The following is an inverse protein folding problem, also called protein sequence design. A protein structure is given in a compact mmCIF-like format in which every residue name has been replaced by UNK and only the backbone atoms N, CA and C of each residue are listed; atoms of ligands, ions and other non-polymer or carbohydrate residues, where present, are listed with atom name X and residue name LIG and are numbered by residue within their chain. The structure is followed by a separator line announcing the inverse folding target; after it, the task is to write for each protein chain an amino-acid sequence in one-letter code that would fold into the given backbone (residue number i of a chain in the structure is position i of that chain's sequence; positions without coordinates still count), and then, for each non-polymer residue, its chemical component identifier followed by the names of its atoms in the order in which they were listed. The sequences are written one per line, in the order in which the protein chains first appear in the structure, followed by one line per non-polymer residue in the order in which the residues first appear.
data_IF_604579818362
#
_entry.id   IF_604579818362
#
_cell.length_a   1.000
_cell.length_b   1.000
_cell.length_c   1.000
_cell.angle_alpha   90.00
_cell.angle_beta   90.00
_cell.angle_gamma   90.00
#
_symmetry.space_group_name_H-M   'P 1'
#
loop_
_entity.id
_entity.type
_entity.pdbx_description
1 polymer ?
#
# COMPACT_ATOMS: atom_id res chain seq x y z
N UNK A 1 10.06 15.21 -11.19
CA UNK A 1 9.01 14.80 -9.35
C UNK A 1 9.81 14.76 -8.80
N UNK A 2 9.70 15.81 -7.69
CA UNK A 2 10.63 15.67 -6.07
C UNK A 2 9.69 14.55 -5.36
N UNK A 3 10.68 13.38 -5.59
CA UNK A 3 11.03 12.43 -4.34
C UNK A 3 11.13 13.51 -3.08
N UNK A 4 9.83 13.65 -1.78
CA UNK A 4 10.72 14.19 -0.69
C UNK A 4 10.80 12.85 0.23
N UNK A 5 12.35 12.93 0.06
CA UNK A 5 13.18 12.13 0.76
C UNK A 5 12.13 12.10 2.57
N UNK A 6 12.27 11.49 2.77
CA UNK A 6 11.54 10.87 4.02
C UNK A 6 13.05 11.53 5.43
N UNK A 7 12.16 12.99 5.91
CA UNK A 7 13.63 13.38 6.95
C UNK A 7 13.43 12.17 8.64
N UNK A 8 14.88 11.40 8.74
CA UNK A 8 14.42 10.89 9.84
C UNK A 8 14.98 11.82 10.79
N UNK A 9 14.05 11.30 12.38
CA UNK A 9 14.35 11.69 13.44
C UNK A 9 15.70 10.87 14.62
N UNK A 10 15.52 9.56 13.96
CA UNK A 10 16.83 8.75 14.11
C UNK A 10 15.83 8.06 15.27
N UNK A 11 14.29 7.82 15.47
CA UNK A 11 13.78 7.19 16.43
C UNK A 11 12.98 6.36 15.63
N UNK A 12 13.05 4.87 16.24
CA UNK A 12 12.68 4.01 15.75
C UNK A 12 11.68 2.77 16.71
N UNK A 13 10.70 2.24 16.23
CA UNK A 13 9.58 1.26 16.78
C UNK A 13 10.46 -0.10 16.18
N UNK A 14 10.12 -0.95 17.33
CA UNK A 14 10.51 -2.13 17.29
C UNK A 14 9.20 -2.77 16.69
N UNK A 15 9.45 -3.97 15.36
CA UNK A 15 8.46 -4.19 14.91
C UNK A 15 8.74 -6.01 14.54
N UNK A 16 7.95 -6.92 14.99
CA UNK A 16 8.55 -8.65 14.23
C UNK A 16 7.53 -9.40 13.56
N UNK A 17 7.91 -9.90 12.87
CA UNK A 17 7.33 -11.11 12.00
C UNK A 17 7.91 -12.69 12.22
N UNK A 18 7.48 -13.61 11.44
CA UNK A 18 8.39 -14.98 11.74
C UNK A 18 9.68 -15.07 11.39
N UNK A 19 10.58 -14.13 10.95
CA UNK A 19 12.00 -14.34 10.85
C UNK A 19 12.68 -13.44 11.29
N UNK A 20 11.83 -13.10 12.98
CA UNK A 20 12.51 -12.20 13.85
C UNK A 20 12.23 -10.92 13.92
N UNK A 21 12.58 -9.96 14.83
CA UNK A 21 12.49 -8.97 15.11
C UNK A 21 13.62 -7.69 14.05
N UNK A 22 12.96 -6.46 14.15
CA UNK A 22 13.38 -5.74 13.34
C UNK A 22 13.53 -4.01 13.53
N UNK A 23 14.39 -3.01 13.61
CA UNK A 23 14.09 -1.83 13.98
C UNK A 23 13.49 -0.94 12.67
N UNK A 24 12.19 -0.42 12.91
CA UNK A 24 11.46 0.69 11.52
C UNK A 24 11.44 1.84 12.00
N UNK A 25 12.22 3.03 11.50
CA UNK A 25 12.08 3.83 11.81
C UNK A 25 10.71 4.76 11.81
N UNK A 26 10.37 5.94 13.06
CA UNK A 26 9.14 5.96 13.40
C UNK A 26 8.07 7.03 12.36
N UNK A 27 8.90 7.39 11.23
CA UNK A 27 8.52 8.03 10.40
C UNK A 27 7.91 7.03 8.91
N UNK A 28 8.45 5.99 9.27
CA UNK A 28 7.95 5.20 7.59
C UNK A 28 6.44 4.82 8.90
N UNK A 29 5.34 4.68 7.51
CA UNK A 29 4.34 3.92 7.61
C UNK A 29 4.08 2.68 6.86
N UNK A 30 5.06 1.80 6.45
CA UNK A 30 5.35 0.51 6.28
C UNK A 30 6.27 -0.03 6.91
N UNK A 31 6.21 -1.13 7.56
CA UNK A 31 6.48 -1.74 8.50
C UNK A 31 7.55 -3.15 7.88
N UNK A 32 7.66 -3.88 8.53
CA UNK A 32 9.33 -5.00 8.92
C UNK A 32 8.69 -5.89 7.70
N UNK A 33 7.55 -6.14 7.12
CA UNK A 33 7.42 -7.52 5.60
C UNK A 33 8.08 -5.98 4.33
N UNK A 34 7.93 -4.87 4.36
CA UNK A 34 8.41 -4.13 3.45
C UNK A 34 9.39 -3.66 3.31
N UNK A 35 10.45 -3.52 4.48
CA UNK A 35 11.78 -3.27 5.00
C UNK A 35 12.56 -4.37 4.73
N UNK A 36 11.73 -6.00 5.01
CA UNK A 36 12.90 -6.45 4.18
C UNK A 36 12.37 -7.19 2.94
N UNK A 37 11.53 -6.63 2.40
CA UNK A 37 11.09 -6.43 0.46
C UNK A 37 12.58 -5.19 0.32
N UNK A 38 13.14 -4.31 0.68
CA UNK A 38 13.98 -3.49 0.39
C UNK A 38 14.83 -3.68 0.22
N UNK A 39 15.14 -4.90 1.48
CA UNK A 39 16.74 -5.19 1.98
C UNK A 39 17.04 -6.09 0.57
N UNK A 40 15.53 -7.32 -0.01
CA UNK A 40 16.14 -8.41 -0.49
C UNK A 40 15.72 -8.22 -2.31
N UNK A 41 15.02 -7.14 -2.81
CA UNK A 41 14.38 -6.96 -4.27
C UNK A 41 15.05 -5.27 -4.29
N UNK A 42 16.46 -5.43 -4.59
CA UNK A 42 16.60 -4.17 -5.21
C UNK A 42 17.14 -4.52 -6.52
N UNK A 43 16.18 -4.85 -7.60
CA UNK A 43 16.34 -5.30 -8.54
C UNK A 43 17.06 -4.09 -9.86
N UNK A 44 15.37 -3.37 -9.77
CA UNK A 44 15.41 -2.31 -10.96
C UNK A 44 15.43 -1.49 -10.76
N UNK A 45 15.78 -1.01 -9.54
CA UNK A 45 15.37 0.38 -8.79
C UNK A 45 14.30 1.67 -9.25
N UNK A 46 13.28 0.99 -9.51
CA UNK A 46 12.13 1.33 -10.12
C UNK A 46 10.92 0.83 -8.71
N UNK A 47 10.83 2.06 -8.33
CA UNK A 47 10.24 1.75 -6.78
C UNK A 47 8.28 2.02 -7.02
N UNK A 48 7.84 1.37 -6.45
CA UNK A 48 6.30 1.44 -6.54
C UNK A 48 5.96 2.63 -6.30
N UNK A 49 6.25 3.82 -5.93
CA UNK A 49 5.63 5.16 -5.71
C UNK A 49 6.42 6.20 -6.94
N UNK A 50 6.73 5.16 -8.05
CA UNK A 50 6.87 6.12 -9.65
C UNK A 50 5.09 5.65 -10.09
N UNK A 51 4.63 4.39 -9.96
CA UNK A 51 3.16 4.30 -10.66
C UNK A 51 1.91 5.07 -9.08
N UNK A 52 1.51 6.03 -9.20
CA UNK A 52 0.48 6.42 -8.01
C UNK A 52 -0.45 5.99 -8.54
N UNK A 53 -1.04 5.68 -10.03
CA UNK A 53 -2.34 5.13 -10.57
C UNK A 53 -2.61 3.46 -9.52
N UNK A 54 -1.64 2.58 -9.54
CA UNK A 54 -1.42 1.70 -8.77
C UNK A 54 -1.69 1.74 -7.27
N UNK A 55 -0.99 2.60 -6.44
CA UNK A 55 -0.95 2.74 -5.40
C UNK A 55 -2.38 2.91 -5.58
N UNK A 56 -3.21 4.24 -5.60
CA UNK A 56 -4.55 4.16 -5.93
C UNK A 56 -5.58 2.88 -6.57
N UNK A 57 -5.13 2.40 -7.02
CA UNK A 57 -5.98 1.23 -6.98
C UNK A 57 -5.87 0.03 -6.12
N UNK A 58 -4.68 0.08 -5.21
CA UNK A 58 -4.24 -1.23 -4.32
C UNK A 58 -4.70 -0.44 -3.64
N UNK A 59 -5.02 0.88 -2.76
CA UNK A 59 -6.48 1.63 -2.42
C UNK A 59 -7.66 1.10 -2.20
N UNK A 60 -8.17 1.17 -3.65
CA UNK A 60 -9.51 0.59 -4.37
C UNK A 60 -9.67 -0.70 -3.68
N UNK A 61 -8.87 -1.60 -3.88
CA UNK A 61 -9.20 -2.63 -3.63
C UNK A 61 -8.84 -3.55 -1.98
N UNK A 62 -8.27 -2.82 -0.87
CA UNK A 62 -8.73 -3.05 0.09
C UNK A 62 -10.03 -1.83 0.65
N UNK A 63 -10.50 -0.92 0.61
CA UNK A 63 -11.74 -0.53 0.71
C UNK A 63 -12.28 -1.04 0.43
N UNK A 64 -12.66 -1.91 -0.49
CA UNK A 64 -13.81 -2.77 -0.74
C UNK A 64 -13.51 -3.86 -0.36
N UNK A 65 -12.70 -4.39 0.28
CA UNK A 65 -12.45 -5.57 0.71
C UNK A 65 -13.42 -5.38 2.51
N UNK A 66 -12.42 -4.20 2.69
CA UNK A 66 -12.82 -3.62 4.23
C UNK A 66 -14.19 -3.87 4.18
N UNK A 67 -14.86 -2.68 3.18
CA UNK A 67 -15.91 -3.02 3.71
C UNK A 67 -17.61 -3.74 3.39
N UNK A 68 -16.27 -5.01 2.27
CA UNK A 68 -17.07 -6.68 2.36
C UNK A 68 -17.19 -7.34 3.39
N UNK A 69 -15.90 -6.86 4.21
CA UNK A 69 -15.89 -7.84 5.45
C UNK A 69 -16.48 -7.16 6.55
N UNK A 70 -16.81 -6.21 6.73
CA UNK A 70 -17.53 -5.32 7.70
C UNK A 70 -18.96 -5.86 7.25
N UNK A 71 -19.39 -5.60 6.20
CA UNK A 71 -21.23 -6.09 5.94
C UNK A 71 -21.56 -7.74 6.75
N UNK A 72 -20.25 -8.10 5.93
CA UNK A 72 -19.90 -9.70 6.50
C UNK A 72 -20.02 -10.22 8.01
N UNK A 73 -19.65 -9.11 8.92
CA UNK A 73 -19.28 -8.95 9.95
C UNK A 73 -18.16 -9.85 10.62
N UNK A 74 -17.18 -9.86 9.33
CA UNK A 74 -15.83 -10.48 9.92
C UNK A 74 -14.97 -9.44 10.29
N UNK A 75 -15.26 -8.18 9.98
CA UNK A 75 -14.22 -7.08 10.52
C UNK A 75 -14.95 -5.97 11.03
N UNK A 76 -14.61 -5.74 12.23
CA UNK A 76 -14.97 -4.43 13.29
C UNK A 76 -15.36 -2.87 12.57
N UNK A 77 -16.36 -2.55 12.48
CA UNK A 77 -16.67 -1.79 11.67
C UNK A 77 -15.81 -0.39 12.58
N UNK A 78 -15.30 -0.15 13.41
CA UNK A 78 -14.57 0.51 13.17
C UNK A 78 -12.89 1.01 13.18
N UNK A 79 -12.86 -0.13 12.95
CA UNK A 79 -11.63 -1.19 11.86
C UNK A 79 -11.83 -0.67 10.32
N UNK A 80 -12.60 -1.25 10.08
CA UNK A 80 -13.84 -0.82 8.17
C UNK A 80 -13.28 0.38 8.15
N UNK A 81 -13.88 1.43 8.95
CA UNK A 81 -13.97 2.71 8.90
C UNK A 81 -12.75 3.36 8.86
N UNK A 82 -11.68 3.09 9.43
CA UNK A 82 -10.24 3.63 9.40
C UNK A 82 -9.53 3.31 8.78
N UNK A 83 -9.79 1.98 8.01
CA UNK A 83 -8.83 1.47 6.78
C UNK A 83 -9.41 2.40 5.78
N UNK A 84 -11.32 2.29 5.93
CA UNK A 84 -11.55 2.65 4.07
C UNK A 84 -11.08 4.52 4.61
N UNK A 85 -10.77 5.27 5.08
CA UNK A 85 -9.69 6.57 5.58
C UNK A 85 -8.63 6.86 5.43
N UNK A 86 -8.06 5.48 5.52
CA UNK A 86 -6.57 5.92 5.33
C UNK A 86 -6.57 5.21 4.07
N UNK A 87 -7.40 4.46 3.07
CA UNK A 87 -7.56 4.12 1.57
C UNK A 87 -7.92 5.44 1.13
N UNK A 88 -8.54 6.12 1.44
CA UNK A 88 -9.48 7.92 0.92
C UNK A 88 -8.28 8.90 0.67
N UNK A 89 -7.66 8.40 1.71
CA UNK A 89 -6.22 9.51 2.04
C UNK A 89 -4.93 9.22 0.83
N UNK A 90 -4.81 7.70 0.32
CA UNK A 90 -4.01 7.37 -0.13
C UNK A 90 -4.12 7.55 -1.88
N UNK A 91 -5.52 7.92 -1.74
CA UNK A 91 -6.29 8.48 -3.17
C UNK A 91 -5.64 9.67 -3.23
N UNK A 92 -5.33 10.50 -2.41
CA UNK A 92 -5.39 11.89 -2.41
C UNK A 92 -3.99 12.31 -2.61
N UNK A 93 -3.28 11.12 -2.85
CA UNK A 93 -1.61 10.90 -3.31
C UNK A 93 -1.05 11.42 -2.04
N UNK A 94 -1.47 11.37 -0.64
CA UNK A 94 -0.61 11.47 0.47
C UNK A 94 0.11 9.98 0.54
N UNK A 95 1.34 9.75 1.15
CA UNK A 95 1.97 9.17 1.95
C UNK A 95 2.67 8.01 0.95
N UNK A 96 2.58 8.56 -0.43
CA UNK A 96 3.34 7.93 -2.22
C UNK A 96 4.47 7.27 -1.48
N UNK A 97 5.36 8.65 -1.17
CA UNK A 97 7.10 8.35 -0.85
C UNK A 97 6.73 7.11 0.02
N UNK A 98 5.86 6.50 1.09
CA UNK A 98 5.91 5.03 1.60
C UNK A 98 5.43 3.80 0.82
N UNK A 99 5.97 4.25 -0.48
CA UNK A 99 5.67 2.55 -1.14
C UNK A 99 7.16 2.61 -2.20
N UNK A 100 7.79 2.22 -1.29
CA UNK A 100 9.09 1.89 -1.61
C UNK A 100 9.95 0.61 -2.50
N UNK A 101 8.95 -0.11 -2.46
CA UNK A 101 9.67 -1.78 -2.83
C UNK A 101 9.68 -1.70 -4.52
N UNK A 102 10.61 -2.08 -4.50
CA UNK A 102 10.98 -2.63 -5.80
C UNK A 102 9.82 -3.13 -7.15
N UNK A 103 10.12 -2.66 -8.46
CA UNK A 103 9.02 -3.36 -9.02
C UNK A 103 8.75 -4.72 -9.42
N UNK A 104 10.25 -5.08 -9.48
CA UNK A 104 10.94 -6.04 -9.89
C UNK A 104 11.18 -6.98 -8.53
N UNK A 105 10.42 -8.20 -7.59
CA UNK A 105 10.26 -8.66 -6.87
C UNK A 105 9.93 -9.95 -6.94
N UNK A 106 10.01 -11.09 -6.03
CA UNK A 106 9.74 -12.28 -5.87
C UNK A 106 7.86 -12.62 -5.85
N UNK A 107 7.39 -13.50 -6.30
CA UNK A 107 6.36 -13.97 -6.34
C UNK A 107 5.21 -13.73 -7.24
N UNK A 108 4.05 -13.15 -6.70
CA UNK A 108 3.07 -12.56 -7.84
C UNK A 108 2.73 -11.32 -7.09
N UNK A 109 3.54 -10.50 -6.40
CA UNK A 109 3.84 -8.90 -6.23
C UNK A 109 3.11 -9.02 -4.50
N UNK A 110 3.96 -10.28 -3.89
CA UNK A 110 3.83 -10.03 -2.19
C UNK A 110 3.64 -9.04 -1.51
N UNK A 111 5.44 -8.31 -2.23
CA UNK A 111 5.92 -7.16 -1.47
C UNK A 111 5.18 -6.31 -1.76
N UNK A 112 4.65 -5.66 -2.88
CA UNK A 112 3.78 -4.78 -3.21
C UNK A 112 2.30 -5.01 -2.24
N UNK A 113 1.48 -6.06 -2.37
CA UNK A 113 0.11 -6.46 -1.58
C UNK A 113 1.28 -5.76 0.17
N UNK A 114 2.43 -6.66 0.85
CA UNK A 114 2.40 -6.26 2.02
C UNK A 114 2.61 -4.58 2.09
N UNK A 115 3.63 -3.61 1.54
CA UNK A 115 3.48 -2.37 1.31
C UNK A 115 2.26 -1.63 1.40
N UNK A 116 1.03 -1.87 0.67
CA UNK A 116 0.40 -1.32 0.86
C UNK A 116 -0.50 -1.44 2.44
N UNK A 117 -1.00 -2.77 2.64
CA UNK A 117 -1.18 -3.42 4.00
C UNK A 117 -0.53 -2.75 5.02
N UNK A 118 0.41 -2.18 5.11
CA UNK A 118 1.66 -1.80 6.40
C UNK A 118 1.22 -0.19 6.53
N UNK A 119 1.43 -0.14 5.14
CA UNK A 119 0.90 1.53 5.24
C UNK A 119 -0.50 2.01 5.75
N UNK A 120 -1.23 1.00 4.75
CA UNK A 120 -2.86 1.36 5.16
C UNK A 120 -3.30 1.01 6.91
N UNK A 121 -2.57 0.06 7.33
CA UNK A 121 -2.78 -0.65 8.79
C UNK A 121 -2.08 0.55 9.91
N UNK A 122 -0.87 1.18 9.73
CA UNK A 122 -0.09 1.88 10.45
C UNK A 122 -1.12 3.30 10.17
N UNK A 123 -1.76 3.72 9.46
CA UNK A 123 -2.33 4.87 8.83
C UNK A 123 -3.90 4.98 9.38
N UNK A 124 -4.57 3.78 9.78
CA UNK A 124 -5.51 3.45 10.56
C UNK A 124 -5.26 3.31 11.48
N UNK A 125 -4.31 2.60 12.64
CA UNK A 125 -4.08 2.31 13.93
C UNK A 125 -3.76 4.29 14.12
N UNK A 126 -3.05 5.25 13.79
CA UNK A 126 -3.35 6.85 14.13
C UNK A 126 -4.64 6.84 13.83
N UNK A 127 -5.22 7.02 13.36
CA UNK A 127 -7.21 7.34 12.73
C UNK A 127 -7.68 6.80 14.23
N UNK A 128 -7.43 5.44 14.54
CA UNK A 128 -7.94 4.86 15.88
C UNK A 128 -7.41 5.62 16.80
N UNK A 129 -6.56 6.42 17.23
CA UNK A 129 -5.56 6.60 18.04
C UNK A 129 -4.43 5.71 19.01
N UNK A 130 -4.25 4.94 18.19
CA UNK A 130 -3.03 4.35 18.61
C UNK A 130 -1.65 4.83 17.62
N UNK A 131 -0.20 4.29 18.29
CA UNK A 131 1.12 4.37 17.17
C UNK A 131 1.00 2.83 16.33
N UNK A 132 1.61 3.53 15.55
CA UNK A 132 1.94 2.66 14.69
C UNK A 132 3.14 1.40 15.30
N UNK A 133 2.68 0.29 14.27
CA UNK A 133 2.95 -0.68 15.05
C UNK A 133 1.94 -1.91 16.00
N UNK A 134 1.28 -0.72 16.48
CA UNK A 134 0.80 -1.77 17.43
C UNK A 134 -0.33 -2.51 17.01
N UNK A 135 -0.47 -3.34 16.37
CA UNK A 135 -1.13 -4.34 15.18
C UNK A 135 -1.92 -5.39 16.03
N UNK A 136 -1.90 -5.30 17.28
CA UNK A 136 -3.54 -5.68 18.55
C UNK A 136 -4.49 -5.35 17.79
N UNK A 137 -4.37 -3.78 17.54
CA UNK A 137 -5.79 -3.34 16.83
C UNK A 137 -6.07 -3.22 15.63
N UNK A 138 -4.67 -2.81 14.47
CA UNK A 138 -4.69 -2.79 13.21
C UNK A 138 -3.58 -3.74 12.54
N UNK A 139 -3.93 -4.70 12.46
CA UNK A 139 -3.10 -5.49 11.61
C UNK A 139 -2.92 -5.93 9.77
N UNK A 140 -1.88 -5.90 9.55
CA UNK A 140 -1.88 -5.81 7.91
C UNK A 140 -2.24 -6.69 7.15
N UNK A 141 -2.40 -8.24 8.04
CA UNK A 141 -2.69 -9.44 7.41
C UNK A 141 -4.18 -9.82 7.71
N UNK A 142 -4.31 -9.72 8.94
CA UNK A 142 -5.59 -10.41 10.04
C UNK A 142 -6.64 -9.36 9.83
N UNK A 143 -6.11 -7.79 9.41
CA UNK A 143 -7.67 -6.82 9.05
C UNK A 143 -7.54 -6.11 7.57
N UNK A 144 -6.34 -5.77 7.14
CA UNK A 144 -6.46 -4.80 5.80
C UNK A 144 -6.47 -6.13 4.91
N UNK A 145 -5.64 -6.98 5.37
CA UNK A 145 -5.41 -8.34 3.63
C UNK A 145 -6.94 -9.44 4.40
N UNK A 146 -7.65 -9.04 5.01
CA UNK A 146 -8.66 -10.21 5.63
C UNK A 146 -9.58 -10.63 4.56
N UNK A 147 -9.43 -11.62 4.26
CA UNK A 147 -10.06 -12.66 3.04
C UNK A 147 -9.95 -12.22 2.14
N UNK A 148 -8.58 -12.10 1.61
CA UNK A 148 -7.77 -11.69 0.36
C UNK A 148 -6.45 -12.52 0.41
N UNK A 149 -6.20 -13.05 -0.80
CA UNK A 149 -5.09 -13.21 -1.42
C UNK A 149 -4.12 -12.36 -2.15
N UNK A 150 -3.16 -12.63 -1.95
CA UNK A 150 -2.04 -11.26 -3.11
C UNK A 150 -2.17 -11.98 -4.50
N UNK A 151 -2.56 -12.97 -5.05
CA UNK A 151 -3.21 -13.76 -6.32
C UNK A 151 -4.73 -13.24 -6.52
N UNK A 152 -5.10 -12.12 -5.54
CA UNK A 152 -6.26 -11.68 -6.15
C UNK A 152 -6.31 -10.16 -6.19
N UNK A 153 -6.01 -9.49 -5.24
CA UNK A 153 -5.69 -8.27 -4.44
C UNK A 153 -4.97 -7.33 -6.43
N UNK A 154 -3.57 -7.75 -6.07
CA UNK A 154 -2.60 -7.44 -6.78
C UNK A 154 -2.61 -7.28 -7.83
N UNK A 155 -3.12 -8.61 -9.07
CA UNK A 155 -3.54 -8.25 -10.15
C UNK A 155 -4.80 -7.76 -10.91
N UNK A 156 -5.45 -7.46 -9.55
CA UNK A 156 -7.28 -6.77 -9.41
C UNK A 156 -6.33 -5.09 -9.78
N UNK A 157 -5.76 -4.87 -8.96
CA UNK A 157 -4.88 -3.09 -8.58
C UNK A 157 -4.42 -3.23 -10.07
N UNK A 158 -3.32 -4.32 -10.34
CA UNK A 158 -2.99 -3.58 -11.77
C UNK A 158 -3.93 -3.51 -13.21
N UNK A 159 -4.93 -4.08 -12.80
CA UNK A 159 -6.18 -3.99 -14.09
C UNK A 159 -6.55 -2.77 -13.78
N UNK A 160 -6.80 -2.13 -12.62
CA UNK A 160 -8.03 -1.10 -12.20
C UNK A 160 -7.14 -0.16 -12.77
N UNK A 161 -5.47 0.19 -12.59
CA UNK A 161 -4.70 0.61 -12.88
C UNK A 161 -4.58 1.16 -14.29
N UNK A 162 -4.65 -0.20 -15.42
CA UNK A 162 -4.39 -0.33 -16.38
C UNK A 162 -5.20 0.41 -16.97
N UNK A 163 -6.31 -0.21 -16.78
CA UNK A 163 -7.77 0.92 -16.98
C UNK A 163 -7.99 2.05 -17.01
N UNK A 164 -7.36 2.70 -16.13
CA UNK A 164 -7.67 4.33 -15.67
C UNK A 164 -6.31 5.02 -16.21
N UNK A 165 -5.40 4.37 -17.31
CA UNK A 165 -4.14 4.42 -18.08
C UNK A 165 -5.02 4.90 -19.25
N UNK A 166 -5.71 4.10 -19.91
CA UNK A 166 -6.23 3.49 -21.38
C UNK A 166 -6.61 5.12 -21.64
N UNK A 167 -7.41 5.51 -21.13
CA UNK A 167 -8.13 6.89 -21.75
C UNK A 167 -6.88 7.96 -21.91
N UNK A 168 -6.04 8.34 -21.14
CA UNK A 168 -4.94 9.18 -21.39
C UNK A 168 -4.26 8.76 -22.51
N UNK A 169 -3.58 7.42 -22.85
CA UNK A 169 -3.03 6.92 -23.79
C UNK A 169 -3.58 6.95 -25.05
N UNK A 170 -5.01 6.67 -24.93
CA UNK A 170 -5.97 7.16 -26.17
C UNK A 170 -6.12 8.30 -26.79
N UNK A 171 -6.01 9.40 -25.46
CA UNK A 171 -6.56 10.97 -26.08
C UNK A 171 -4.78 11.02 -26.85
N UNK A 172 -3.84 11.03 -26.36
CA UNK A 172 -2.44 11.25 -26.94
C UNK A 172 -1.92 10.88 -28.39
N UNK A 173 -2.74 9.38 -28.35
CA UNK A 173 -2.55 8.64 -29.92
C UNK A 173 -3.66 9.54 -30.48
N UNK A 174 -4.68 9.93 -30.17
CA UNK A 174 -5.51 10.90 -31.27
C UNK A 174 -4.77 12.02 -31.09
N UNK A 175 -4.46 12.27 -30.35
CA UNK A 175 -3.84 13.94 -30.76
C UNK A 175 -2.71 13.53 -31.80
N UNK A 176 -1.81 12.50 -32.21
CA UNK A 176 -0.94 12.11 -32.86
C UNK A 176 -1.33 11.63 -34.07
N UNK A 177 -2.53 11.30 -34.34
CA UNK A 177 -2.95 11.00 -35.56
C UNK A 177 -3.51 12.13 -36.28
N UNK A 178 -4.35 13.06 -35.22
CA UNK A 178 -4.59 14.63 -35.76
C UNK A 178 -3.20 15.47 -36.51
N UNK A 179 -1.85 15.11 -35.73
CA UNK A 179 -1.07 16.09 -36.35
C UNK A 179 -0.39 15.25 -37.65
N UNK A 180 -0.49 14.08 -37.98
CA UNK A 180 -0.47 13.56 -39.19
C UNK A 180 -1.38 14.14 -40.38
#
# INVERSE_FOLDING_TARGET
MDFTEIKLSGKTRREHDLLGEMEIPEEYYFGVQTMRAVENFHISRVRLNFFPRLIHALADVKQGAAAANRDLGLLDPAIADAITRACEELREDRFNEQFVVDMVQGGAGTSTNMNANEVIANRALELLGHHKGEYSYCHPNNHVNLSQSTNDAYPTAVRIALARSIDSAVTSLQELIAAF
#
